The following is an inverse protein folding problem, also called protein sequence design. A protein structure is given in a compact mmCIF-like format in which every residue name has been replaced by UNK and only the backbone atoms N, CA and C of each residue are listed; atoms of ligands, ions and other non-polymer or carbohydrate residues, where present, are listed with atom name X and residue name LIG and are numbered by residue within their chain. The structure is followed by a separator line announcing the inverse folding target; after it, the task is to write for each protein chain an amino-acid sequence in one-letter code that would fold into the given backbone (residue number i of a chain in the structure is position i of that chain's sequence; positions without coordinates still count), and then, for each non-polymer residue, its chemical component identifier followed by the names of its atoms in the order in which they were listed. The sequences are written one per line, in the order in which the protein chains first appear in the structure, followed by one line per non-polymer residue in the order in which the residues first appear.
data_IF_636836106557
#
_entry.id   IF_636836106557
#
_cell.length_a   1.000
_cell.length_b   1.000
_cell.length_c   1.000
_cell.angle_alpha   90.00
_cell.angle_beta   90.00
_cell.angle_gamma   90.00
#
_symmetry.space_group_name_H-M   'P 1'
#
loop_
_entity.id
_entity.type
_entity.pdbx_description
1 polymer ?
#
# COMPACT_ATOMS: atom_id res chain seq x y z
N UNK A 1 -13.97 -15.85 2.97
CA UNK A 1 -13.98 -14.66 4.38
C UNK A 1 -15.04 -14.61 5.14
N UNK A 2 -14.95 -15.14 6.27
CA UNK A 2 -16.05 -15.09 7.19
C UNK A 2 -16.09 -14.18 8.29
N UNK A 3 -17.32 -14.01 9.08
CA UNK A 3 -17.61 -13.02 10.60
C UNK A 3 -16.12 -12.76 11.42
N UNK A 4 -15.29 -14.57 11.65
CA UNK A 4 -14.25 -14.27 12.15
C UNK A 4 -12.81 -14.19 11.90
N UNK A 5 -13.16 -14.24 10.14
CA UNK A 5 -11.63 -13.80 9.81
C UNK A 5 -11.71 -11.67 9.65
N UNK A 6 -13.28 -11.60 9.63
CA UNK A 6 -13.12 -10.12 9.45
C UNK A 6 -12.56 -9.40 10.97
N UNK A 7 -13.04 -10.41 12.23
CA UNK A 7 -12.59 -9.59 13.38
C UNK A 7 -11.31 -9.98 13.38
N UNK A 8 -10.37 -10.87 12.86
CA UNK A 8 -9.36 -11.30 13.01
C UNK A 8 -8.28 -10.19 12.25
N UNK A 9 -9.02 -9.72 11.34
CA UNK A 9 -8.46 -8.53 10.21
C UNK A 9 -8.03 -6.94 10.95
N UNK A 10 -9.40 -6.72 11.67
CA UNK A 10 -9.93 -5.40 12.33
C UNK A 10 -8.85 -5.47 13.80
N UNK A 11 -8.69 -6.95 14.78
CA UNK A 11 -7.56 -6.94 15.62
C UNK A 11 -6.15 -5.88 14.99
N UNK A 12 -6.40 -7.15 14.36
CA UNK A 12 -4.36 -6.38 13.50
C UNK A 12 -4.48 -5.43 12.68
N UNK A 13 -5.40 -5.09 12.13
CA UNK A 13 -5.17 -3.53 11.94
C UNK A 13 -5.03 -2.48 12.69
N UNK A 14 -5.61 -2.80 14.04
CA UNK A 14 -5.43 -1.92 15.25
C UNK A 14 -4.51 -2.38 15.98
N UNK A 15 -3.80 -3.58 15.86
CA UNK A 15 -2.25 -3.69 16.44
C UNK A 15 -1.73 -4.99 15.75
N UNK A 16 -1.15 -4.45 14.62
CA UNK A 16 -0.40 -5.69 14.01
C UNK A 16 0.70 -6.64 14.95
N UNK A 17 0.88 -6.76 15.87
CA UNK A 17 1.76 -7.38 16.48
C UNK A 17 0.80 -8.00 18.04
N UNK A 18 -0.42 -7.96 17.98
CA UNK A 18 -1.19 -8.91 18.14
C UNK A 18 -0.79 -10.68 18.16
N UNK A 19 -1.10 -11.28 19.47
CA UNK A 19 -0.12 -13.05 19.38
C UNK A 19 -1.54 -13.57 18.60
N UNK A 20 -1.25 -14.58 18.50
CA UNK A 20 -2.05 -15.74 18.17
C UNK A 20 -3.20 -15.61 19.28
N UNK A 21 -2.78 -15.98 20.44
CA UNK A 21 -3.51 -16.53 21.62
C UNK A 21 -4.10 -15.11 22.14
N UNK A 22 -3.78 -14.23 21.96
CA UNK A 22 -4.52 -12.53 22.21
C UNK A 22 -6.11 -12.67 21.42
N UNK A 23 -5.78 -13.04 20.18
CA UNK A 23 -6.64 -12.85 19.10
C UNK A 23 -7.78 -13.82 19.40
N UNK A 24 -7.01 -15.20 20.23
CA UNK A 24 -8.19 -16.42 20.17
C UNK A 24 -8.84 -15.97 20.87
N UNK A 25 -8.87 -15.49 21.98
CA UNK A 25 -9.42 -15.25 23.27
C UNK A 25 -10.35 -13.96 22.86
N UNK A 26 -10.34 -13.09 21.83
CA UNK A 26 -11.45 -12.52 21.13
C UNK A 26 -12.49 -13.09 20.41
N UNK A 27 -11.93 -13.77 19.46
CA UNK A 27 -12.54 -14.90 18.42
C UNK A 27 -13.28 -16.05 18.93
N UNK A 28 -12.95 -16.09 20.05
CA UNK A 28 -12.80 -17.38 20.49
C UNK A 28 -12.43 -18.93 19.86
N UNK A 29 -11.00 -18.76 19.61
CA UNK A 29 -10.74 -19.74 18.86
C UNK A 29 -9.23 -20.13 19.51
N UNK A 30 -8.56 -21.28 19.27
CA UNK A 30 -7.23 -21.85 19.48
C UNK A 30 -6.21 -21.32 18.85
N UNK A 31 -4.44 -21.22 19.28
CA UNK A 31 -4.01 -20.56 18.54
C UNK A 31 -3.44 -20.63 17.19
N UNK A 32 -3.68 -22.40 17.43
CA UNK A 32 -3.52 -23.06 15.94
C UNK A 32 -4.59 -22.69 15.12
N UNK A 33 -5.70 -22.91 15.47
CA UNK A 33 -7.07 -21.73 14.72
C UNK A 33 -6.73 -20.80 14.06
N UNK A 34 -6.65 -19.37 14.84
CA UNK A 34 -6.05 -18.49 14.44
C UNK A 34 -4.73 -18.56 13.45
N UNK A 35 -3.45 -19.11 13.86
CA UNK A 35 -2.98 -19.32 12.46
C UNK A 35 -2.80 -19.59 11.33
N UNK A 36 -4.08 -20.81 11.26
CA UNK A 36 -4.67 -21.37 9.88
C UNK A 36 -5.37 -20.67 9.25
N UNK A 37 -5.92 -19.54 9.93
CA UNK A 37 -6.97 -18.30 9.09
C UNK A 37 -6.01 -17.39 8.76
N UNK A 38 -4.93 -17.13 9.68
CA UNK A 38 -4.55 -15.98 9.15
C UNK A 38 -3.18 -16.52 7.86
N UNK A 39 -2.49 -17.39 7.74
CA UNK A 39 -1.97 -18.34 6.67
C UNK A 39 -3.33 -18.12 5.38
N UNK A 40 -4.23 -18.59 5.34
CA UNK A 40 -5.66 -18.65 4.36
C UNK A 40 -5.61 -17.10 4.10
N UNK A 41 -6.08 -15.91 4.85
CA UNK A 41 -5.53 -14.88 4.41
C UNK A 41 -4.65 -14.15 3.97
N UNK A 42 -3.77 -14.75 4.18
CA UNK A 42 -1.89 -14.46 3.76
C UNK A 42 -2.66 -14.96 2.03
N UNK A 43 -2.19 -16.31 1.87
CA UNK A 43 -2.49 -16.99 0.63
C UNK A 43 -3.50 -16.68 -0.49
N UNK A 44 -4.35 -16.44 0.35
CA UNK A 44 -5.63 -15.70 -0.69
C UNK A 44 -5.41 -14.19 -0.84
N UNK A 45 -4.15 -13.62 -0.53
CA UNK A 45 -4.18 -11.91 -1.11
C UNK A 45 -5.14 -11.40 -0.26
N UNK A 46 -5.83 -11.59 0.58
CA UNK A 46 -6.77 -11.00 1.40
C UNK A 46 -5.69 -10.01 2.16
N UNK A 47 -4.63 -10.45 2.97
CA UNK A 47 -3.86 -10.03 3.35
C UNK A 47 -2.24 -9.60 2.92
N UNK A 48 -2.57 -8.63 2.12
CA UNK A 48 -1.09 -8.61 1.11
C UNK A 48 0.11 -8.45 1.83
N UNK A 49 0.31 -8.32 2.53
CA UNK A 49 1.41 -7.95 3.56
C UNK A 49 1.74 -7.42 5.20
N UNK A 50 2.06 -7.75 5.73
CA UNK A 50 2.23 -6.77 7.49
C UNK A 50 3.27 -5.82 7.40
N UNK A 51 2.95 -4.52 7.69
CA UNK A 51 3.64 -3.23 7.46
C UNK A 51 3.55 -2.38 8.57
N UNK A 52 3.99 -1.62 8.49
CA UNK A 52 4.30 -0.12 10.00
C UNK A 52 3.25 0.67 9.22
N UNK A 53 2.81 1.75 10.00
CA UNK A 53 2.89 3.10 9.68
C UNK A 53 3.93 4.42 10.75
N UNK A 54 4.17 4.60 9.70
CA UNK A 54 5.12 5.33 10.80
C UNK A 54 5.21 7.12 10.87
N UNK A 55 5.47 8.09 11.17
CA UNK A 55 5.34 9.19 11.52
C UNK A 55 6.16 9.97 10.78
N UNK A 56 5.50 10.96 10.05
CA UNK A 56 6.54 11.66 8.58
C UNK A 56 7.97 12.22 8.98
N UNK A 57 8.17 11.92 10.57
CA UNK A 57 9.34 13.05 11.50
C UNK A 57 10.46 12.66 10.83
N UNK A 58 10.80 11.97 10.46
CA UNK A 58 12.55 11.00 9.78
C UNK A 58 12.39 10.77 8.28
N UNK A 59 11.49 11.44 7.10
CA UNK A 59 11.26 11.00 6.04
C UNK A 59 10.16 12.39 5.55
N UNK A 60 9.88 12.30 4.22
CA UNK A 60 8.86 12.65 3.50
C UNK A 60 7.86 11.46 2.31
N UNK A 61 6.64 11.95 2.36
CA UNK A 61 6.04 11.71 2.00
C UNK A 61 5.21 11.72 1.15
N UNK A 62 4.93 11.82 0.01
CA UNK A 62 3.82 12.22 -1.31
C UNK A 62 2.79 10.90 -2.30
N UNK A 63 1.84 12.00 -2.57
CA UNK A 63 1.06 11.16 -3.34
C UNK A 63 1.30 11.81 -4.89
N UNK A 64 1.24 10.74 -5.71
CA UNK A 64 1.72 11.44 -6.96
C UNK A 64 0.44 10.99 -7.88
N UNK A 65 -0.06 11.68 -8.52
CA UNK A 65 -1.40 11.40 -9.62
C UNK A 65 -0.94 11.44 -11.05
N UNK A 66 -1.58 10.20 -11.54
CA UNK A 66 -0.30 9.63 -13.32
C UNK A 66 -1.55 9.50 -13.66
N UNK A 67 -1.44 10.50 -15.19
CA UNK A 67 -2.43 10.16 -16.35
C UNK A 67 -0.98 9.44 -17.62
N UNK A 68 -2.21 8.64 -17.88
CA UNK A 68 -1.47 7.48 -18.86
C UNK A 68 -2.23 7.18 -20.36
N UNK A 69 -1.64 7.35 -21.31
CA UNK A 69 -1.99 6.96 -22.75
C UNK A 69 -3.10 5.76 -22.68
N UNK A 70 -3.80 6.22 -23.23
CA UNK A 70 -5.14 5.04 -22.99
C UNK A 70 -5.10 3.99 -23.58
N UNK A 71 -3.77 3.49 -24.81
CA UNK A 71 -3.45 2.82 -25.71
C UNK A 71 -3.00 1.88 -24.65
N UNK A 72 -2.53 2.15 -23.88
CA UNK A 72 -1.09 1.42 -23.16
C UNK A 72 -2.40 0.61 -21.99
N UNK A 73 -2.23 -0.88 -21.39
CA UNK A 73 -2.70 -1.30 -20.34
C UNK A 73 -2.58 -0.76 -18.87
N UNK A 74 -3.02 0.18 -18.42
CA UNK A 74 -2.69 0.85 -16.83
C UNK A 74 -2.24 -0.56 -16.09
N UNK A 75 -2.64 -1.55 -16.24
CA UNK A 75 -2.10 -2.61 -15.60
C UNK A 75 -0.49 -2.89 -15.32
N UNK A 76 0.13 -2.64 -16.73
CA UNK A 76 1.24 -2.86 -17.07
C UNK A 76 2.48 -1.56 -16.76
N UNK A 77 1.60 -0.15 -16.66
CA UNK A 77 2.35 0.54 -16.09
C UNK A 77 2.31 0.79 -14.75
N UNK A 78 1.13 0.14 -14.05
CA UNK A 78 1.59 -0.32 -12.75
C UNK A 78 2.66 -0.93 -12.30
N UNK A 79 2.41 -2.24 -12.96
CA UNK A 79 3.73 -3.04 -13.00
C UNK A 79 5.06 -2.25 -12.72
N UNK A 80 5.23 -1.75 -13.87
CA UNK A 80 6.84 -0.87 -14.04
C UNK A 80 6.71 0.29 -12.80
N UNK A 81 5.43 1.03 -12.24
CA UNK A 81 5.87 1.79 -11.48
C UNK A 81 6.13 1.10 -9.93
N UNK A 82 5.71 0.02 -9.61
CA UNK A 82 6.10 -1.34 -8.38
C UNK A 82 7.16 -1.28 -8.60
N UNK A 83 8.35 -1.27 -9.72
CA UNK A 83 9.59 -1.66 -9.24
C UNK A 83 10.59 -0.45 -9.36
N UNK A 84 9.68 1.31 -9.24
CA UNK A 84 10.95 2.18 -9.09
C UNK A 84 11.23 2.23 -7.25
N UNK A 85 12.21 2.49 -7.07
CA UNK A 85 12.36 2.59 -5.06
C UNK A 85 12.19 3.74 -4.89
N UNK A 86 11.38 3.53 -3.66
CA UNK A 86 10.74 4.70 -2.85
C UNK A 86 8.97 4.93 -2.97
N UNK A 87 8.65 4.02 -4.09
CA UNK A 87 7.24 3.67 -4.67
C UNK A 87 6.81 2.73 -3.64
N UNK A 88 6.24 2.77 -2.99
CA UNK A 88 5.20 2.02 -2.15
C UNK A 88 3.98 1.34 -1.97
N UNK A 89 3.26 2.11 -2.87
CA UNK A 89 1.81 1.68 -3.06
C UNK A 89 1.41 2.37 -4.13
N UNK A 90 0.61 1.81 -5.40
CA UNK A 90 0.04 2.07 -6.70
C UNK A 90 -1.46 1.76 -6.30
N UNK A 91 -2.09 2.36 -6.58
CA UNK A 91 -3.99 2.33 -6.78
C UNK A 91 -4.21 2.63 -8.16
N UNK A 92 -5.10 1.99 -9.05
CA UNK A 92 -5.55 2.14 -10.27
C UNK A 92 -6.59 2.87 -9.41
N UNK A 93 -6.95 4.08 -10.45
CA UNK A 93 -8.22 4.80 -9.89
C UNK A 93 -9.11 5.48 -10.80
N UNK A 94 -10.45 5.56 -10.06
CA UNK A 94 -11.39 6.60 -11.34
C UNK A 94 -11.27 7.93 -11.10
N UNK A 95 -11.46 9.15 -12.33
CA UNK A 95 -11.28 10.55 -11.79
C UNK A 95 -10.47 10.78 -13.14
N UNK A 96 -10.31 11.81 -12.93
CA UNK A 96 -9.01 12.77 -13.54
C UNK A 96 -7.75 12.16 -13.84
N UNK A 97 -7.17 11.30 -13.16
CA UNK A 97 -5.76 10.43 -13.21
C UNK A 97 -6.28 9.33 -13.18
N UNK A 98 -5.53 8.10 -13.33
CA UNK A 98 -5.65 7.11 -13.85
C UNK A 98 -4.68 6.42 -12.50
N UNK A 99 -3.76 6.30 -11.90
CA UNK A 99 -3.17 6.13 -11.16
C UNK A 99 -2.83 6.59 -10.07
N UNK A 100 -2.55 6.62 -8.47
CA UNK A 100 -2.37 7.28 -7.57
C UNK A 100 -0.71 6.19 -7.20
N UNK A 101 -0.07 6.87 -6.78
CA UNK A 101 1.09 6.74 -6.16
C UNK A 101 1.67 7.03 -5.23
N UNK A 102 1.81 6.53 -4.26
CA UNK A 102 2.15 6.92 -2.96
C UNK A 102 3.83 6.93 -2.36
N UNK A 103 4.42 7.52 -2.27
CA UNK A 103 5.99 7.87 -2.30
C UNK A 103 6.21 8.49 -0.91
N UNK A 104 7.16 6.55 -0.36
CA UNK A 104 7.72 7.11 1.12
C UNK A 104 9.50 7.30 0.74
N UNK A 105 9.58 8.64 1.38
CA UNK A 105 11.33 8.68 0.74
C UNK A 105 11.62 9.35 1.89
N UNK A 106 13.27 9.30 2.42
CA UNK A 106 14.03 9.89 3.04
C UNK A 106 14.25 11.62 3.47
N UNK A 107 13.93 12.18 2.50
CA UNK A 107 13.84 13.33 2.39
C UNK A 107 12.94 13.70 0.70
N UNK A 108 12.76 15.12 0.69
CA UNK A 108 12.22 15.88 -0.43
C UNK A 108 12.63 15.70 -1.89
N UNK A 109 14.29 15.55 -1.77
CA UNK A 109 14.98 15.27 -3.21
C UNK A 109 14.89 14.32 -3.31
N UNK A 110 14.64 12.70 -2.82
CA UNK A 110 14.12 11.44 -3.12
C UNK A 110 13.10 11.26 -3.60
N UNK A 111 11.99 12.33 -3.00
CA UNK A 111 10.59 12.41 -3.71
C UNK A 111 10.58 12.78 -5.04
N UNK A 112 11.41 13.80 -5.20
CA UNK A 112 11.98 14.30 -6.99
C UNK A 112 12.65 13.54 -7.75
N UNK A 113 13.41 12.57 -6.96
CA UNK A 113 14.46 11.30 -7.81
C UNK A 113 13.12 10.33 -8.37
N UNK A 114 12.13 10.12 -7.48
CA UNK A 114 11.14 8.95 -7.75
C UNK A 114 10.42 9.80 -8.88
N UNK A 115 9.87 11.07 -8.67
CA UNK A 115 8.68 11.79 -9.86
C UNK A 115 9.69 11.53 -11.03
N UNK A 116 11.01 11.82 -11.44
CA UNK A 116 11.69 11.53 -11.90
C UNK A 116 11.77 10.54 -13.03
N UNK A 117 11.83 9.39 -12.38
CA UNK A 117 11.76 8.20 -13.08
C UNK A 117 10.39 7.65 -13.19
N UNK A 118 9.45 8.23 -12.42
CA UNK A 118 7.67 7.88 -12.96
C UNK A 118 7.56 8.93 -14.60
N UNK A 119 8.09 9.95 -14.63
CA UNK A 119 7.60 10.69 -15.57
C UNK A 119 8.75 9.80 -17.10
N UNK A 120 9.58 9.13 -16.84
CA UNK A 120 10.47 8.71 -18.04
C UNK A 120 9.69 7.07 -18.53
N UNK A 121 8.76 7.15 -17.71
CA UNK A 121 7.75 5.22 -17.88
C UNK A 121 7.09 5.62 -19.39
N UNK A 122 8.06 4.81 -20.52
CA UNK A 122 6.67 5.18 -21.75
C UNK A 122 5.24 5.13 -21.35
N UNK A 123 4.51 5.55 -21.67
CA UNK A 123 2.75 5.85 -21.81
C UNK A 123 2.15 7.24 -20.32
N UNK A 124 3.29 6.92 -19.69
CA UNK A 124 2.96 8.28 -18.42
C UNK A 124 2.96 9.73 -19.47
N UNK A 125 1.77 10.38 -19.25
CA UNK A 125 1.41 11.86 -20.26
C UNK A 125 2.06 12.95 -18.89
N UNK A 126 1.32 12.49 -17.90
CA UNK A 126 0.81 13.65 -16.76
C UNK A 126 1.20 13.32 -15.72
N UNK A 127 1.93 13.90 -14.59
CA UNK A 127 2.06 13.89 -13.21
C UNK A 127 1.52 14.95 -12.33
N UNK A 128 0.68 14.72 -11.35
CA UNK A 128 0.45 16.00 -10.21
C UNK A 128 1.21 15.34 -8.93
N UNK A 129 2.27 15.82 -8.18
CA UNK A 129 2.90 15.83 -7.15
C UNK A 129 1.81 16.44 -5.67
N UNK A 130 1.61 15.66 -4.69
CA UNK A 130 1.15 16.32 -3.57
C UNK A 130 2.36 15.79 -2.32
N UNK A 131 3.24 16.83 -1.71
CA UNK A 131 3.48 16.33 -0.51
C UNK A 131 2.80 16.08 0.51
N UNK A 132 3.00 15.08 1.29
CA UNK A 132 1.97 15.20 2.46
C UNK A 132 2.72 16.00 3.70
N UNK A 133 2.29 17.13 3.92
CA UNK A 133 2.37 17.90 5.14
C UNK A 133 2.19 17.37 6.42
N UNK A 134 1.40 16.39 6.13
CA UNK A 134 1.08 15.83 7.71
C UNK A 134 -0.07 14.61 7.63
N UNK A 135 0.00 13.52 8.75
CA UNK A 135 -0.91 12.64 8.81
C UNK A 135 -1.37 12.56 10.38
N UNK A 136 -2.25 11.87 10.53
CA UNK A 136 -3.30 11.65 11.50
C UNK A 136 -2.70 10.13 11.37
#
# INVERSE_FOLDING_TARGET
MDEIDRKIIQILKQNGRATYGEIGKVVGLSEGAVRKRIKELVSSGIIKRFTLKLSLSEGAEAIALVSINPSIPTSEISAKLLKIPNVDTVYEVTGEYDIATIISAMSIAEVNECIEKIRKIDGVIKTNTMIILRSW
#
